data_IF_120947412334
#
_entry.id   IF_120947412334
#
_cell.length_a   1.000
_cell.length_b   1.000
_cell.length_c   1.000
_cell.angle_alpha   90.00
_cell.angle_beta   90.00
_cell.angle_gamma   90.00
#
_symmetry.space_group_name_H-M   'P 1'
#
loop_
_entity.id
_entity.type
_entity.pdbx_description
1 polymer ?
#
# COMPACT_ATOMS: atom_id res chain seq x y z
N UNK A 1 21.28 57.15 -59.65
CA UNK A 1 21.74 56.46 -58.29
C UNK A 1 21.03 56.85 -56.84
N UNK A 2 20.86 55.56 -56.44
CA UNK A 2 20.91 55.28 -54.87
C UNK A 2 19.63 54.23 -54.65
N UNK A 3 19.66 52.84 -54.15
CA UNK A 3 19.60 51.82 -54.73
C UNK A 3 18.34 51.48 -53.32
N UNK A 4 17.63 50.94 -54.22
CA UNK A 4 16.31 50.12 -53.90
C UNK A 4 17.17 48.88 -52.34
N UNK A 5 17.26 48.74 -50.99
CA UNK A 5 16.99 47.94 -50.64
C UNK A 5 16.22 47.31 -50.16
N UNK A 6 16.07 46.44 -50.67
CA UNK A 6 14.53 44.84 -50.30
C UNK A 6 14.94 44.73 -48.80
N UNK A 7 14.31 44.65 -48.24
CA UNK A 7 14.19 43.66 -46.67
C UNK A 7 14.36 42.34 -46.63
N UNK A 8 15.66 41.50 -46.59
CA UNK A 8 15.67 40.27 -46.57
C UNK A 8 14.94 39.79 -44.93
N UNK A 9 14.28 39.02 -44.88
CA UNK A 9 13.15 38.45 -44.23
C UNK A 9 14.06 36.81 -44.29
N UNK A 10 14.99 36.84 -43.34
CA UNK A 10 15.41 35.59 -42.62
C UNK A 10 14.22 34.53 -42.83
N UNK A 11 14.06 33.56 -43.68
CA UNK A 11 13.61 32.34 -43.70
C UNK A 11 14.29 31.66 -42.73
N UNK A 12 13.03 31.46 -41.79
CA UNK A 12 13.50 30.58 -40.51
C UNK A 12 13.28 28.87 -41.33
N UNK A 13 14.05 27.81 -41.51
CA UNK A 13 14.25 26.91 -42.21
C UNK A 13 12.80 26.09 -42.00
N UNK A 14 11.94 26.12 -42.34
CA UNK A 14 10.37 25.42 -42.09
C UNK A 14 9.95 24.09 -41.75
N UNK A 15 11.51 23.34 -41.75
CA UNK A 15 11.66 22.63 -40.94
C UNK A 15 11.90 22.16 -39.00
N UNK A 16 11.91 23.18 -39.32
CA UNK A 16 11.72 23.56 -37.17
C UNK A 16 10.69 23.54 -36.58
N UNK A 17 9.71 24.48 -37.05
CA UNK A 17 8.23 24.42 -36.96
C UNK A 17 7.53 23.16 -36.72
N UNK A 18 7.70 22.37 -38.00
CA UNK A 18 7.08 21.14 -38.32
C UNK A 18 7.59 20.10 -37.13
N UNK A 19 9.02 20.39 -36.61
CA UNK A 19 9.73 19.20 -35.72
C UNK A 19 8.82 19.72 -34.19
N UNK A 20 8.79 21.09 -34.28
CA UNK A 20 7.96 21.30 -33.05
C UNK A 20 6.55 21.54 -32.82
N UNK A 21 6.00 21.45 -34.05
CA UNK A 21 4.23 20.87 -34.03
C UNK A 21 4.61 19.19 -34.05
N UNK A 22 4.99 18.69 -34.75
CA UNK A 22 5.37 17.34 -34.55
C UNK A 22 5.38 16.50 -33.48
N UNK A 23 5.97 17.04 -32.51
CA UNK A 23 6.78 16.92 -31.28
C UNK A 23 5.06 17.45 -30.41
N UNK A 24 5.14 18.45 -30.32
CA UNK A 24 3.47 18.81 -29.89
C UNK A 24 2.01 17.77 -30.30
N UNK A 25 1.80 17.61 -31.64
CA UNK A 25 1.01 16.82 -32.40
C UNK A 25 1.30 15.35 -31.52
N UNK A 26 2.41 14.62 -31.78
CA UNK A 26 2.46 13.46 -30.98
C UNK A 26 2.02 13.40 -29.55
N UNK A 27 2.02 14.56 -29.11
CA UNK A 27 1.23 14.57 -27.86
C UNK A 27 -0.05 15.02 -27.45
N UNK A 28 -0.38 15.25 -28.71
CA UNK A 28 -1.79 15.62 -28.70
C UNK A 28 -2.88 14.98 -29.28
N UNK A 29 -2.45 13.78 -30.14
CA UNK A 29 -2.95 12.88 -31.30
C UNK A 29 -3.25 11.41 -30.91
N UNK A 30 -3.28 11.02 -29.42
CA UNK A 30 -3.23 9.76 -29.11
C UNK A 30 -4.71 9.93 -27.76
N UNK A 31 -5.79 9.84 -28.68
CA UNK A 31 -7.22 10.09 -27.82
C UNK A 31 -7.08 9.05 -26.40
N UNK A 32 -6.67 9.80 -25.24
CA UNK A 32 -7.56 9.59 -23.73
C UNK A 32 -6.63 8.21 -23.52
N UNK A 33 -5.32 8.45 -23.38
CA UNK A 33 -4.53 6.98 -22.95
C UNK A 33 -4.42 7.10 -21.48
N UNK A 34 -4.78 6.09 -20.70
CA UNK A 34 -4.83 6.55 -19.41
C UNK A 34 -2.89 6.29 -19.06
N UNK A 35 -2.20 6.89 -18.41
CA UNK A 35 -0.46 7.13 -17.78
C UNK A 35 -0.43 5.91 -17.34
N UNK A 36 -0.79 4.59 -17.46
CA UNK A 36 -1.00 3.25 -17.17
C UNK A 36 0.49 3.28 -16.70
N UNK A 37 1.43 3.64 -17.57
CA UNK A 37 3.50 3.30 -17.44
C UNK A 37 3.52 4.27 -16.17
N UNK A 38 2.90 5.54 -16.18
CA UNK A 38 3.59 6.52 -15.23
C UNK A 38 2.87 6.16 -13.90
N UNK A 39 1.77 5.84 -14.04
CA UNK A 39 1.05 5.49 -12.80
C UNK A 39 1.13 4.17 -11.68
N UNK A 40 1.68 3.37 -12.63
CA UNK A 40 2.27 1.65 -12.28
C UNK A 40 3.83 2.10 -11.62
N UNK A 41 4.52 2.90 -12.58
CA UNK A 41 6.16 3.07 -11.53
C UNK A 41 5.92 3.58 -10.26
N UNK A 42 5.35 5.43 -10.26
CA UNK A 42 4.92 6.15 -8.79
C UNK A 42 4.14 5.22 -8.21
N UNK A 43 3.32 3.96 -8.49
CA UNK A 43 2.40 3.08 -7.73
C UNK A 43 3.75 2.15 -7.01
N UNK A 44 4.32 1.30 -7.70
CA UNK A 44 5.63 0.90 -7.12
C UNK A 44 6.48 1.27 -6.40
N UNK A 45 6.65 2.30 -6.60
CA UNK A 45 7.85 3.44 -5.89
C UNK A 45 7.09 3.65 -4.43
N UNK A 46 5.91 3.97 -4.63
CA UNK A 46 5.20 4.09 -3.71
C UNK A 46 5.23 2.79 -2.48
N UNK A 47 4.29 1.39 -2.75
CA UNK A 47 4.29 0.47 -2.74
C UNK A 47 5.98 -0.20 -1.72
N UNK A 48 6.95 0.40 -2.35
CA UNK A 48 8.24 -0.42 -1.84
C UNK A 48 8.84 1.04 -0.71
N UNK A 49 8.58 2.03 -1.14
CA UNK A 49 8.74 3.49 -0.03
C UNK A 49 8.07 2.62 1.37
N UNK A 50 6.39 2.75 1.12
CA UNK A 50 5.63 2.35 2.53
C UNK A 50 6.08 0.90 3.12
N UNK A 51 6.51 -0.29 2.40
CA UNK A 51 6.69 -1.58 2.85
C UNK A 51 7.89 -1.79 3.49
N UNK A 52 8.80 -1.11 2.95
CA UNK A 52 9.91 -0.64 3.47
C UNK A 52 10.16 -0.24 4.70
N UNK A 53 9.63 0.96 4.31
CA UNK A 53 9.62 1.72 6.03
C UNK A 53 9.11 0.77 7.12
N UNK A 54 8.04 0.28 6.95
CA UNK A 54 7.09 -0.89 7.86
C UNK A 54 8.42 -2.22 7.97
N UNK A 55 9.16 -2.40 6.77
CA UNK A 55 9.89 -3.41 7.53
C UNK A 55 11.24 -3.17 8.37
N UNK A 56 11.76 -1.90 7.77
CA UNK A 56 12.76 -1.15 8.71
C UNK A 56 12.51 -1.04 10.18
N UNK A 57 10.96 -0.58 10.93
CA UNK A 57 10.84 -0.76 11.91
C UNK A 57 9.95 -1.75 12.56
N UNK A 58 9.86 -2.63 12.14
CA UNK A 58 9.30 -4.05 12.62
C UNK A 58 10.81 -5.00 13.02
N UNK A 59 11.98 -4.55 11.65
CA UNK A 59 13.09 -5.06 12.15
C UNK A 59 14.18 -4.47 13.21
N UNK A 60 13.67 -3.27 13.61
CA UNK A 60 14.66 -2.33 15.08
C UNK A 60 13.61 -2.94 16.22
N UNK A 61 12.06 -3.28 16.46
CA UNK A 61 10.94 -3.92 17.04
C UNK A 61 11.84 -4.98 17.31
N UNK A 62 12.01 -5.82 16.58
CA UNK A 62 12.55 -7.36 16.72
C UNK A 62 13.50 -7.25 17.14
N UNK A 63 14.39 -6.84 16.89
CA UNK A 63 15.63 -6.89 17.82
C UNK A 63 15.59 -6.57 19.39
N UNK A 64 14.57 -5.46 19.65
CA UNK A 64 13.91 -5.95 21.42
C UNK A 64 13.06 -6.94 21.94
N UNK A 65 12.72 -7.82 20.58
CA UNK A 65 11.65 -8.22 21.36
C UNK A 65 12.25 -10.30 21.99
N UNK A 66 11.51 -10.03 23.21
CA UNK A 66 12.14 -11.62 23.26
C UNK A 66 10.85 -12.85 23.22
N UNK A 67 11.38 -13.88 22.34
CA UNK A 67 10.43 -15.06 21.89
C UNK A 67 10.03 -15.69 23.34
N UNK A 68 8.51 -16.39 23.22
CA UNK A 68 8.07 -17.03 24.25
C UNK A 68 9.23 -18.11 24.72
N UNK A 69 9.72 -18.43 26.19
CA UNK A 69 10.42 -19.37 26.52
C UNK A 69 9.37 -19.93 27.38
N UNK A 70 9.29 -21.53 27.29
CA UNK A 70 8.50 -22.40 28.18
C UNK A 70 9.14 -23.79 28.58
N UNK A 71 8.79 -24.36 29.73
CA UNK A 71 9.57 -25.83 29.70
C UNK A 71 8.63 -26.77 29.85
N UNK A 72 9.73 -28.07 28.67
CA UNK A 72 8.59 -29.28 28.40
C UNK A 72 9.46 -30.04 29.24
N UNK A 73 9.42 -30.81 29.95
CA UNK A 73 10.05 -31.89 30.93
C UNK A 73 11.04 -31.16 31.48
N UNK A 74 11.97 -31.94 31.05
CA UNK A 74 13.25 -30.85 31.52
C UNK A 74 13.80 -30.36 30.75
N UNK A 75 13.63 -30.16 29.37
CA UNK A 75 13.94 -28.92 28.61
C UNK A 75 13.27 -27.93 28.51
N UNK A 76 14.10 -26.92 28.01
CA UNK A 76 13.89 -25.10 27.82
C UNK A 76 13.71 -25.07 26.13
N UNK A 77 12.38 -24.69 26.32
CA UNK A 77 12.15 -24.53 24.79
C UNK A 77 12.22 -23.12 24.25
N UNK A 78 12.51 -22.77 23.21
CA UNK A 78 12.42 -21.35 23.19
C UNK A 78 12.14 -21.38 21.60
N UNK A 79 11.02 -20.23 21.74
CA UNK A 79 9.95 -20.27 20.19
C UNK A 79 10.95 -19.40 19.22
N UNK A 80 10.57 -19.23 18.38
CA UNK A 80 11.15 -18.77 17.26
C UNK A 80 9.94 -17.48 17.10
N UNK A 81 10.33 -16.16 16.66
CA UNK A 81 10.23 -14.76 16.37
C UNK A 81 9.06 -15.13 15.09
N UNK A 82 8.23 -14.72 14.47
CA UNK A 82 7.98 -14.53 13.30
C UNK A 82 8.64 -13.69 12.16
N UNK A 83 8.64 -14.18 11.43
CA UNK A 83 10.23 -13.35 10.41
C UNK A 83 9.66 -11.90 10.31
N UNK A 84 10.74 -11.01 10.34
CA UNK A 84 10.32 -9.58 9.92
C UNK A 84 9.83 -8.95 8.46
N UNK A 85 10.05 -9.77 7.64
CA UNK A 85 9.27 -9.50 6.32
C UNK A 85 7.70 -9.86 6.71
N UNK A 86 6.95 -11.03 7.21
CA UNK A 86 6.19 -11.48 7.26
C UNK A 86 5.36 -10.39 8.09
N UNK A 87 6.15 -9.90 9.30
CA UNK A 87 5.27 -9.37 10.50
C UNK A 87 5.10 -7.71 9.77
N UNK A 88 6.27 -7.21 9.29
CA UNK A 88 5.97 -6.00 8.36
C UNK A 88 4.77 -6.09 7.51
N UNK A 89 4.78 -7.01 6.91
CA UNK A 89 3.88 -7.46 5.65
C UNK A 89 2.33 -7.01 6.68
N UNK A 90 2.12 -7.77 7.80
CA UNK A 90 0.95 -7.68 8.26
C UNK A 90 0.89 -5.93 9.03
N UNK A 91 2.00 -5.74 9.18
CA UNK A 91 1.98 -3.95 10.16
C UNK A 91 1.54 -3.22 8.64
N UNK A 92 2.02 -3.64 7.31
CA UNK A 92 1.29 -2.61 6.22
C UNK A 92 0.03 -2.94 6.10
N UNK A 93 -0.40 -4.25 6.08
CA UNK A 93 -1.71 -4.54 5.35
C UNK A 93 -2.65 -4.10 6.89
N UNK A 94 -1.93 -3.70 7.83
CA UNK A 94 -2.82 -3.64 9.04
C UNK A 94 -3.72 -1.94 9.11
N UNK A 95 -2.23 -1.16 8.28
CA UNK A 95 -2.38 0.17 7.88
C UNK A 95 -3.53 0.85 7.40
N UNK A 96 -4.02 -0.01 6.63
CA UNK A 96 -5.31 -0.03 5.12
C UNK A 96 -6.35 -0.50 6.16
N UNK A 97 -6.37 -1.16 7.52
CA UNK A 97 -7.46 -1.54 8.10
C UNK A 97 -7.48 -2.97 7.58
N UNK A 98 -6.91 -3.85 7.48
CA UNK A 98 -7.42 -4.83 7.00
C UNK A 98 -7.31 -5.79 7.91
N UNK A 99 -8.51 -6.85 7.81
CA UNK A 99 -8.65 -7.55 8.72
C UNK A 99 -7.79 -8.86 8.92
N UNK A 100 -7.32 -9.75 9.94
CA UNK A 100 -6.70 -10.66 10.19
C UNK A 100 -7.43 -12.52 10.48
N UNK A 101 -7.08 -13.57 10.00
CA UNK A 101 -7.85 -14.67 9.94
C UNK A 101 -6.57 -15.65 10.65
N UNK A 102 -7.25 -16.48 11.53
CA UNK A 102 -6.37 -17.51 12.07
C UNK A 102 -7.12 -18.75 11.33
N UNK A 103 -6.67 -19.84 10.73
CA UNK A 103 -7.21 -21.13 9.87
C UNK A 103 -8.84 -20.79 9.59
N UNK A 104 -9.49 -19.31 8.89
CA UNK A 104 -10.09 -19.00 8.32
C UNK A 104 -11.26 -18.65 9.28
N UNK A 105 -10.64 -18.51 10.47
CA UNK A 105 -11.31 -17.68 11.48
C UNK A 105 -11.34 -16.37 11.68
N UNK A 106 -11.83 -15.29 12.15
CA UNK A 106 -12.08 -14.10 12.26
C UNK A 106 -10.65 -13.90 13.04
N UNK A 107 -9.48 -13.04 12.79
CA UNK A 107 -8.58 -12.74 14.21
C UNK A 107 -8.44 -11.29 14.10
N UNK A 108 -7.23 -10.94 14.54
CA UNK A 108 -7.00 -9.77 15.34
C UNK A 108 -5.59 -9.79 14.84
N UNK A 109 -4.49 -9.06 14.81
CA UNK A 109 -3.08 -8.62 14.75
C UNK A 109 -2.69 -8.92 16.28
N UNK A 110 -3.24 -8.61 16.95
CA UNK A 110 -2.79 -8.88 18.64
C UNK A 110 -2.98 -10.25 18.70
N UNK A 111 -3.98 -10.84 18.10
CA UNK A 111 -4.14 -12.53 18.48
C UNK A 111 -2.91 -13.51 18.13
N UNK A 112 -1.69 -12.96 17.24
CA UNK A 112 -0.87 -13.67 16.32
C UNK A 112 0.54 -13.40 17.54
N UNK A 113 1.10 -14.73 18.47
CA UNK A 113 1.90 -14.94 19.07
C UNK A 113 3.01 -14.37 18.44
N UNK A 114 4.01 -14.33 19.25
CA UNK A 114 5.44 -13.89 18.94
C UNK A 114 5.56 -13.09 17.74
N UNK A 115 4.52 -11.91 17.74
CA UNK A 115 4.62 -11.38 16.21
C UNK A 115 5.15 -9.65 16.99
N UNK A 116 6.40 -9.17 15.65
CA UNK A 116 7.11 -8.54 16.00
C UNK A 116 6.17 -7.10 15.23
N UNK A 117 5.60 -7.36 14.38
CA UNK A 117 4.93 -7.02 13.69
C UNK A 117 3.95 -5.88 14.67
N UNK A 118 3.51 -6.25 16.11
CA UNK A 118 2.91 -5.79 17.08
C UNK A 118 3.54 -4.40 17.71
N UNK A 119 3.76 -3.40 17.33
CA UNK A 119 3.59 -2.20 17.52
C UNK A 119 2.91 -1.74 18.89
N UNK A 120 1.88 -2.90 19.26
CA UNK A 120 1.10 -3.17 20.73
C UNK A 120 1.93 -2.47 21.97
N UNK A 121 2.82 -2.30 22.20
CA UNK A 121 3.42 -2.01 23.33
C UNK A 121 3.30 -0.16 22.91
N UNK A 122 2.79 0.16 24.36
CA UNK A 122 2.11 1.72 24.44
C UNK A 122 3.01 2.10 24.46
N UNK A 123 4.54 2.57 24.20
CA UNK A 123 5.34 3.08 23.49
C UNK A 123 4.93 3.82 22.21
N UNK A 124 4.74 3.10 21.07
CA UNK A 124 5.04 2.74 19.90
C UNK A 124 3.30 3.42 19.05
N UNK A 125 2.25 4.05 19.86
CA UNK A 125 1.44 4.56 19.30
C UNK A 125 1.54 5.59 18.60
N UNK A 126 3.12 6.05 18.40
CA UNK A 126 3.47 7.17 17.65
C UNK A 126 4.17 6.69 15.79
N UNK A 127 4.34 5.39 16.60
CA UNK A 127 4.83 4.75 15.50
C UNK A 127 4.01 4.33 14.63
N UNK A 128 2.89 4.02 15.20
CA UNK A 128 1.52 3.30 14.43
C UNK A 128 1.28 4.36 13.52
N UNK A 129 0.58 5.62 14.22
CA UNK A 129 0.31 7.03 13.71
C UNK A 129 1.00 6.94 12.60
N UNK A 130 2.81 7.26 12.62
CA UNK A 130 3.61 7.60 11.65
C UNK A 130 3.40 6.67 10.15
N UNK A 131 3.41 5.44 10.60
CA UNK A 131 3.17 4.07 9.41
C UNK A 131 2.03 4.81 8.70
N UNK A 132 0.99 4.78 9.33
CA UNK A 132 0.03 4.88 8.92
C UNK A 132 -0.23 6.48 7.98
N UNK A 133 0.15 7.53 9.12
CA UNK A 133 0.65 9.08 8.18
C UNK A 133 1.81 8.84 6.68
N UNK A 134 2.71 8.14 6.88
CA UNK A 134 3.42 7.50 5.60
C UNK A 134 2.69 6.79 4.67
N UNK A 135 2.32 5.52 4.81
CA UNK A 135 1.45 4.95 3.95
C UNK A 135 0.46 5.79 3.11
N UNK A 136 -0.56 6.51 4.03
CA UNK A 136 -1.05 7.24 3.33
C UNK A 136 -0.94 8.54 2.41
N UNK A 137 0.34 9.16 3.23
CA UNK A 137 0.63 10.27 2.46
C UNK A 137 1.16 10.24 1.20
N UNK A 138 2.16 8.48 1.42
CA UNK A 138 2.72 7.86 0.08
C UNK A 138 1.72 8.17 -1.39
N UNK A 139 0.80 7.23 -0.78
CA UNK A 139 -0.29 7.12 -1.82
C UNK A 139 -1.01 8.72 -2.48
N UNK A 140 -1.51 9.79 -1.54
CA UNK A 140 -1.65 10.89 -2.22
C UNK A 140 -0.32 11.65 -3.04
N UNK A 141 0.93 11.55 -2.60
CA UNK A 141 1.95 11.82 -3.28
C UNK A 141 2.27 11.30 -4.45
N UNK A 142 1.99 9.67 -4.36
CA UNK A 142 1.70 8.85 -5.74
C UNK A 142 1.18 9.65 -6.94
N UNK A 143 -0.31 9.96 -6.35
CA UNK A 143 -1.19 10.62 -7.10
C UNK A 143 -1.22 11.89 -7.43
N UNK A 144 -0.89 12.43 -6.31
CA UNK A 144 -0.08 14.22 -7.13
C UNK A 144 0.52 14.01 -8.15
N UNK A 145 2.14 13.12 -7.65
CA UNK A 145 3.10 13.28 -9.14
C UNK A 145 2.45 12.58 -10.14
N UNK A 146 1.63 11.75 -10.37
CA UNK A 146 1.65 10.94 -11.49
C UNK A 146 0.94 12.18 -12.73
N UNK A 147 -0.30 13.00 -11.71
CA UNK A 147 -0.96 13.66 -12.26
C UNK A 147 -0.47 15.37 -12.71
N UNK A 148 0.79 15.61 -11.86
CA UNK A 148 1.35 16.39 -12.43
C UNK A 148 2.74 16.10 -13.34
N UNK A 149 3.07 14.75 -13.44
CA UNK A 149 3.82 14.20 -14.21
C UNK A 149 2.87 14.11 -15.60
N UNK A 150 1.78 13.90 -15.59
CA UNK A 150 1.11 13.51 -17.07
C UNK A 150 0.72 15.18 -17.39
N UNK A 151 1.18 16.35 -16.86
CA UNK A 151 0.21 17.46 -17.14
C UNK A 151 -1.52 17.56 -17.10
N UNK A 152 -1.98 16.75 -16.40
CA UNK A 152 -3.02 16.85 -16.28
C UNK A 152 -4.01 18.21 -15.92
N UNK A 153 -5.10 18.14 -17.20
CA UNK A 153 -5.62 19.69 -18.03
C UNK A 153 -7.09 19.44 -17.12
N UNK A 154 -7.34 18.68 -16.65
CA UNK A 154 -8.91 18.68 -15.94
C UNK A 154 -8.93 17.95 -14.44
N UNK A 155 -10.05 18.12 -13.70
CA UNK A 155 -10.12 17.50 -12.57
C UNK A 155 -10.58 15.91 -12.83
N UNK A 156 -10.92 15.42 -14.47
CA UNK A 156 -11.39 14.35 -14.74
C UNK A 156 -10.35 13.55 -15.26
N UNK A 157 -9.26 14.46 -15.94
CA UNK A 157 -7.81 13.68 -16.20
C UNK A 157 -7.04 13.24 -15.00
N UNK A 158 -7.06 14.38 -14.04
CA UNK A 158 -6.25 14.18 -12.76
C UNK A 158 -6.54 13.00 -11.79
N UNK A 159 -7.77 12.72 -11.83
CA UNK A 159 -8.91 11.07 -10.78
C UNK A 159 -8.30 10.54 -12.24
N UNK A 160 -8.69 10.22 -13.78
CA UNK A 160 -7.89 8.98 -14.39
C UNK A 160 -6.44 8.97 -14.28
N UNK A 161 -5.68 9.94 -13.84
CA UNK A 161 -4.16 9.70 -13.89
C UNK A 161 -3.51 9.25 -12.46
N UNK A 162 -4.42 9.78 -11.12
CA UNK A 162 -4.62 8.88 -10.04
C UNK A 162 -4.52 7.82 -9.78
N UNK A 163 -5.97 7.39 -10.75
CA UNK A 163 -6.23 5.43 -10.28
C UNK A 163 -5.31 4.66 -11.32
N UNK A 164 -4.13 5.03 -11.58
CA UNK A 164 -2.92 4.35 -12.41
C UNK A 164 -2.34 3.77 -11.86
N UNK A 165 -2.27 4.59 -10.38
CA UNK A 165 -1.01 3.76 -9.05
C UNK A 165 -1.52 2.79 -8.21
N UNK A 166 -3.47 2.41 -8.38
CA UNK A 166 -4.05 1.38 -7.87
C UNK A 166 -3.49 -0.28 -8.16
N UNK A 167 -2.90 -0.20 -9.25
CA UNK A 167 -2.97 -1.91 -10.02
C UNK A 167 -1.43 -2.37 -9.37
N UNK A 168 -0.63 -1.77 -9.06
CA UNK A 168 0.92 -1.87 -7.89
C UNK A 168 0.48 -2.14 -6.54
N UNK A 169 -0.89 -1.78 -6.11
CA UNK A 169 -1.25 -2.14 -4.98
C UNK A 169 -1.78 -3.44 -4.92
N UNK A 170 -2.86 -3.23 -5.47
CA UNK A 170 -3.64 -4.61 -5.66
C UNK A 170 -2.98 -5.94 -6.13
N UNK A 171 -1.91 -6.03 -7.10
CA UNK A 171 -0.79 -6.88 -6.90
C UNK A 171 -0.23 -7.07 -5.89
N UNK A 172 0.53 -6.13 -5.25
CA UNK A 172 1.27 -6.42 -3.75
C UNK A 172 -0.02 -7.01 -2.74
N UNK A 173 -1.05 -6.40 -2.38
CA UNK A 173 -1.72 -6.28 -1.08
C UNK A 173 -2.19 -8.26 -1.76
N UNK A 174 -2.60 -8.64 -2.76
CA UNK A 174 -2.73 -9.91 -3.04
C UNK A 174 -1.78 -10.71 -2.81
N UNK A 175 -0.41 -10.49 -3.30
CA UNK A 175 0.99 -11.32 -3.20
C UNK A 175 1.09 -11.22 -1.57
N UNK A 176 1.09 -10.16 -0.73
CA UNK A 176 1.45 -9.80 0.61
C UNK A 176 0.47 -11.07 1.50
N UNK A 177 -1.08 -10.83 1.02
CA UNK A 177 -1.79 -11.97 1.82
C UNK A 177 -1.61 -13.44 2.02
N UNK A 178 -1.59 -13.57 0.52
CA UNK A 178 -0.90 -15.10 0.34
C UNK A 178 0.16 -15.89 1.02
N UNK A 179 1.78 -14.82 0.58
CA UNK A 179 2.87 -15.07 1.10
C UNK A 179 3.30 -14.73 2.20
N UNK A 180 2.62 -14.19 2.89
CA UNK A 180 2.78 -13.63 4.42
C UNK A 180 1.50 -14.35 5.90
N UNK A 181 0.69 -14.82 5.39
CA UNK A 181 0.40 -15.89 6.39
C UNK A 181 1.67 -16.90 6.66
N UNK A 182 1.61 -17.16 7.95
CA UNK A 182 2.55 -18.13 9.00
C UNK A 182 1.71 -18.87 9.77
N UNK A 183 2.50 -20.14 9.51
CA UNK A 183 2.14 -21.76 10.36
C UNK A 183 2.69 -21.77 11.82
N UNK A 184 2.11 -21.85 12.62
CA UNK A 184 2.06 -22.15 14.13
C UNK A 184 1.87 -23.78 14.49
N UNK A 185 2.90 -24.25 14.46
CA UNK A 185 2.75 -25.76 14.79
C UNK A 185 3.76 -26.31 16.32
N UNK A 186 3.53 -24.66 17.30
CA UNK A 186 4.45 -25.10 18.91
C UNK A 186 3.02 -25.36 19.66
N UNK A 187 2.96 -26.64 20.60
CA UNK A 187 2.37 -26.48 21.57
C UNK A 187 1.97 -25.33 22.15
N UNK A 188 2.45 -23.91 22.71
CA UNK A 188 2.10 -23.14 23.42
C UNK A 188 1.78 -21.98 22.75
N UNK A 189 2.25 -21.58 21.24
CA UNK A 189 1.84 -20.72 20.47
C UNK A 189 0.63 -21.04 19.80
N UNK A 190 0.23 -22.36 19.28
CA UNK A 190 -0.91 -22.63 19.10
C UNK A 190 -2.35 -22.43 20.15
N UNK A 191 -1.96 -23.15 21.59
CA UNK A 191 -3.06 -23.09 22.52
C UNK A 191 -2.85 -21.06 22.44
N UNK A 192 -1.90 -20.32 22.38
CA UNK A 192 -2.65 -18.84 22.90
C UNK A 192 -3.29 -18.42 21.40
N UNK A 193 -2.83 -18.91 20.52
CA UNK A 193 -3.98 -18.54 19.42
C UNK A 193 -5.31 -19.04 19.52
N UNK A 194 -5.90 -19.89 20.07
CA UNK A 194 -6.55 -20.80 19.98
C UNK A 194 -7.74 -19.73 21.14
N UNK A 195 -6.87 -19.71 22.23
CA UNK A 195 -7.08 -18.43 23.70
C UNK A 195 -7.72 -17.23 23.26
N UNK A 196 -6.98 -16.58 22.00
CA UNK A 196 -7.17 -15.21 21.51
C UNK A 196 -8.03 -15.27 20.21
N UNK A 197 -8.35 -16.70 19.74
CA UNK A 197 -9.35 -16.39 18.33
C UNK A 197 -10.61 -17.23 19.16
N UNK A 198 -11.38 -17.08 20.01
CA UNK A 198 -12.32 -18.00 20.32
C UNK A 198 -13.66 -18.60 19.85
N UNK A 199 -13.07 -18.62 18.36
CA UNK A 199 -14.08 -19.51 17.35
C UNK A 199 -13.21 -20.45 17.38
N UNK A 200 -12.14 -20.41 17.28
CA UNK A 200 -11.33 -21.60 17.21
C UNK A 200 -11.76 -22.62 17.78
N UNK A 201 -11.96 -23.97 16.98
CA UNK A 201 -12.51 -25.41 18.14
C UNK A 201 -11.07 -25.81 18.65
N UNK A 202 -10.10 -25.71 19.54
CA UNK A 202 -9.56 -26.40 19.77
C UNK A 202 -8.80 -27.93 19.85
N UNK A 203 -9.78 -28.61 19.75
CA UNK A 203 -9.96 -30.29 19.53
C UNK A 203 -9.83 -30.60 17.40
N UNK A 204 -9.52 -29.04 16.79
CA UNK A 204 -9.07 -29.45 15.30
C UNK A 204 -7.58 -29.21 15.45
N UNK A 205 -6.79 -28.58 16.53
CA UNK A 205 -5.48 -28.23 16.58
C UNK A 205 -4.74 -28.74 17.52
N UNK A 206 -5.27 -29.24 18.89
CA UNK A 206 -4.93 -29.84 19.97
C UNK A 206 -5.49 -31.20 19.87
N UNK A 207 -4.86 -32.37 20.60
CA UNK A 207 -5.67 -33.50 20.78
C UNK A 207 -5.67 -33.52 22.56
N UNK A 208 -5.99 -34.25 23.22
CA UNK A 208 -6.75 -34.18 24.94
C UNK A 208 -5.40 -34.32 25.40
N UNK A 209 -3.97 -34.64 25.22
CA UNK A 209 -3.32 -34.69 25.85
C UNK A 209 -2.16 -32.92 25.71
N UNK A 210 -3.08 -32.03 24.74
CA UNK A 210 -2.67 -30.73 24.67
C UNK A 210 -1.16 -30.56 23.33
N UNK A 211 -1.14 -31.99 22.61
CA UNK A 211 -0.50 -31.84 21.88
C UNK A 211 -0.97 -31.78 19.99
N UNK A 212 -0.18 -30.85 19.66
CA UNK A 212 -0.27 -29.99 18.49
C UNK A 212 -0.77 -31.42 17.29
N UNK A 213 -1.96 -31.61 16.63
CA UNK A 213 -2.36 -32.38 15.54
C UNK A 213 -2.51 -31.50 14.38
N UNK A 214 -2.86 -30.72 13.94
CA UNK A 214 -2.65 -29.61 13.10
C UNK A 214 -2.17 -28.21 13.29
N UNK A 215 -1.46 -27.78 12.34
CA UNK A 215 -0.82 -26.14 12.44
C UNK A 215 -2.01 -25.12 12.70
N UNK A 216 -1.93 -23.71 12.51
CA UNK A 216 -2.68 -23.01 12.65
C UNK A 216 -1.68 -21.99 11.44
N UNK A 217 -2.81 -21.63 10.65
CA UNK A 217 -2.19 -20.86 9.70
C UNK A 217 -3.51 -19.30 10.11
N UNK A 218 -2.06 -18.33 10.43
CA UNK A 218 -2.66 -16.82 10.44
C UNK A 218 -2.19 -15.90 9.27
N UNK A 219 -2.45 -14.87 8.94
CA UNK A 219 -2.51 -14.36 7.66
C UNK A 219 -3.47 -13.24 7.61
N UNK A 220 -3.18 -12.06 6.90
CA UNK A 220 -4.05 -11.39 6.48
C UNK A 220 -5.30 -12.00 5.88
N UNK A 221 -6.46 -11.25 6.09
CA UNK A 221 -7.50 -11.59 5.09
C UNK A 221 -7.45 -11.60 4.22
N UNK A 222 -7.61 -12.31 2.73
CA UNK A 222 -7.23 -11.90 1.30
C UNK A 222 -8.20 -11.38 1.02
N UNK A 223 -9.80 -11.48 1.45
CA UNK A 223 -10.46 -10.18 0.81
C UNK A 223 -10.38 -8.86 1.18
N UNK A 224 -10.49 -9.02 2.25
CA UNK A 224 -10.16 -7.74 2.83
C UNK A 224 -8.56 -6.97 2.28
N UNK A 225 -7.86 -7.43 2.07
CA UNK A 225 -6.39 -7.44 2.14
C UNK A 225 -6.36 -6.73 0.10
N UNK A 226 -7.26 -7.63 -0.41
CA UNK A 226 -7.74 -7.09 -1.95
C UNK A 226 -8.21 -5.68 -2.26
N UNK A 227 -9.55 -6.07 -1.39
CA UNK A 227 -10.70 -5.12 -1.43
C UNK A 227 -10.16 -3.60 -0.25
N UNK A 228 -9.72 -3.46 0.83
CA UNK A 228 -8.69 -2.04 1.17
C UNK A 228 -7.54 -1.48 0.80
N UNK A 229 -6.50 -2.67 1.33
CA UNK A 229 -5.16 -2.55 0.58
C UNK A 229 -4.76 -2.36 -0.68
N UNK A 230 -5.88 -2.97 -1.31
CA UNK A 230 -5.41 -3.51 -2.99
C UNK A 230 -6.03 -2.31 -3.70
N UNK A 231 -7.57 -1.55 -3.45
CA UNK A 231 -8.69 -0.95 -4.39
C UNK A 231 -8.75 -0.04 -3.18
N UNK A 232 -9.65 0.20 -1.84
CA UNK A 232 -10.37 0.96 -1.71
C UNK A 232 -9.09 2.42 -1.48
N UNK A 233 -8.69 2.02 -0.50
CA UNK A 233 -7.39 3.21 0.06
C UNK A 233 -6.71 3.37 -1.03
N UNK A 234 -5.83 2.58 -1.76
CA UNK A 234 -5.13 3.24 -2.83
C UNK A 234 -6.12 4.58 -4.13
N UNK A 235 -6.98 3.81 -4.11
CA UNK A 235 -8.14 4.47 -5.07
C UNK A 235 -8.47 5.66 -4.50
N UNK A 236 -9.21 6.10 -3.30
CA UNK A 236 -9.42 7.41 -2.23
C UNK A 236 -8.39 8.45 -2.37
N UNK A 237 -7.30 7.75 -1.72
CA UNK A 237 -6.01 8.41 -1.84
C UNK A 237 -4.90 9.02 -2.68
N UNK A 238 -5.24 8.32 -3.75
CA UNK A 238 -4.53 8.77 -4.81
C UNK A 238 -5.49 9.46 -5.49
N UNK A 239 -6.78 9.21 -5.64
CA UNK A 239 -7.61 11.04 -6.16
C UNK A 239 -7.51 12.03 -5.27
N UNK A 240 -7.54 11.97 -4.21
CA UNK A 240 -7.08 12.89 -3.15
C UNK A 240 -6.41 13.68 -3.75
N UNK A 241 -4.96 13.00 -3.83
CA UNK A 241 -3.56 13.27 -4.29
C UNK A 241 -3.76 13.92 -5.37
N UNK A 242 -4.02 13.40 -6.66
CA UNK A 242 -3.88 13.52 -7.97
C UNK A 242 -5.34 15.20 -8.11
N UNK A 243 -6.27 15.40 -7.38
CA UNK A 243 -6.96 16.56 -7.43
C UNK A 243 -6.19 17.79 -7.04
N UNK A 244 -5.36 17.06 -5.46
CA UNK A 244 -4.30 18.64 -5.10
C UNK A 244 -4.05 19.54 -6.46
N UNK A 245 -3.74 18.82 -7.75
CA UNK A 245 -3.13 19.50 -8.21
C UNK A 245 -3.90 20.55 -9.21
N UNK A 246 -5.36 20.59 -8.95
CA UNK A 246 -6.10 21.22 -9.73
C UNK A 246 -7.15 21.69 -8.54
N UNK A 247 -6.68 22.73 -7.76
CA UNK A 247 -7.10 23.02 -6.40
C UNK A 247 -7.99 24.49 -6.59
N UNK A 248 -7.78 24.97 -7.72
CA UNK A 248 -9.07 25.93 -8.26
C UNK A 248 -10.23 25.70 -8.94
N UNK A 249 -10.13 24.97 -9.88
CA UNK A 249 -11.62 24.43 -10.98
C UNK A 249 -12.06 23.25 -9.99
N UNK A 250 -10.91 22.62 -9.10
CA UNK A 250 -12.34 21.79 -7.92
C UNK A 250 -13.22 22.45 -7.56
N UNK A 251 -12.79 23.84 -6.73
CA UNK A 251 -13.62 24.78 -5.83
C UNK A 251 -14.41 25.07 -6.69
N UNK A 252 -14.09 25.79 -7.42
CA UNK A 252 -15.09 26.08 -8.79
C UNK A 252 -16.00 25.45 -9.13
N UNK A 253 -16.15 23.84 -9.45
CA UNK A 253 -16.93 22.95 -9.46
C UNK A 253 -18.08 22.64 -8.38
N UNK A 254 -17.32 22.73 -7.05
CA UNK A 254 -17.46 22.14 -6.25
C UNK A 254 -18.88 23.37 -5.86
N UNK A 255 -18.52 24.78 -5.85
CA UNK A 255 -19.00 26.20 -5.35
C UNK A 255 -20.65 25.86 -6.20
N UNK A 256 -20.07 26.09 -7.90
CA UNK A 256 -21.55 25.75 -9.01
C UNK A 256 -22.29 24.59 -8.66
N UNK A 257 -21.73 23.26 -7.74
CA UNK A 257 -22.91 22.31 -7.79
C UNK A 257 -24.09 22.62 -6.70
N UNK A 258 -23.61 23.46 -5.57
CA UNK A 258 -24.08 23.90 -4.23
C UNK A 258 -25.30 25.10 -5.13
N UNK A 259 -24.53 25.75 -5.65
CA UNK A 259 -25.37 26.97 -6.44
C UNK A 259 -26.10 26.41 -7.36
N UNK A 260 -26.64 25.68 -7.92
CA UNK A 260 -27.30 24.67 -8.89
C UNK A 260 -28.84 24.34 -7.88
N UNK A 261 -28.47 23.87 -6.50
CA UNK A 261 -29.91 23.59 -5.23
C UNK A 261 -30.37 24.48 -4.98
#
# INVERSE_FOLDING_TARGET
MSDGKQLDYDEEPAGQQQRSQAQRQGALDDGSELPVKEGAVFGVIGVLITYLTHLYLTVAASAQAAPITYADGDTTVVTDLVSSWVAAGWSYLAAFGVGFEASGEVATLSAAPNNVAALSNTPFALATTVLFTVTVGSLMVAGYGVARYTDADSPVDAVKAGLTIVPPYLVFAAIAAFLMTHSYGDEVLVGQIIDNVGTLEGGQFLNDEGDVISNVDFGASTTDAILFAGIIFPTAFAIVGSLITQGEAVIDTAVAKINDR
#
